data_IF_759269200476
#
_entry.id   IF_759269200476
#
_cell.length_a   1.000
_cell.length_b   1.000
_cell.length_c   1.000
_cell.angle_alpha   90.00
_cell.angle_beta   90.00
_cell.angle_gamma   90.00
#
_symmetry.space_group_name_H-M   'P 1'
#
loop_
_entity.id
_entity.type
_entity.pdbx_description
1 polymer ?
#
# COMPACT_ATOMS: atom_id res chain seq x y z
N UNK A 1 1.74 18.56 -2.89
CA UNK A 1 2.02 17.86 -1.55
C UNK A 1 1.49 16.14 -2.19
N UNK A 2 0.46 15.78 -3.28
CA UNK A 2 0.02 15.00 -2.91
C UNK A 2 0.66 14.00 -3.87
N UNK A 3 1.33 14.46 -5.12
CA UNK A 3 2.00 13.47 -5.95
C UNK A 3 3.66 13.05 -5.15
N UNK A 4 4.13 13.37 -4.53
CA UNK A 4 4.75 12.27 -3.67
C UNK A 4 4.41 11.81 -2.91
N UNK A 5 3.31 11.74 -2.36
CA UNK A 5 2.48 10.54 -1.61
C UNK A 5 2.08 9.78 -2.53
N UNK A 6 1.70 9.83 -3.69
CA UNK A 6 1.53 9.10 -5.32
C UNK A 6 2.65 8.19 -5.58
N UNK A 7 3.68 8.93 -5.18
CA UNK A 7 5.39 8.29 -5.64
C UNK A 7 5.37 7.38 -4.79
N UNK A 8 5.55 7.61 -2.95
CA UNK A 8 5.78 6.75 -2.42
C UNK A 8 5.28 5.54 -2.36
N UNK A 9 3.50 5.10 -2.65
CA UNK A 9 2.90 4.24 -2.61
C UNK A 9 3.12 3.15 -4.07
N UNK A 10 3.56 3.50 -4.97
CA UNK A 10 4.03 3.73 -6.12
C UNK A 10 5.35 2.80 -5.91
N UNK A 11 6.34 3.35 -5.67
CA UNK A 11 7.69 2.92 -4.61
C UNK A 11 7.64 1.28 -3.76
N UNK A 12 6.37 1.30 -3.29
CA UNK A 12 6.21 0.47 -2.08
C UNK A 12 5.45 -0.59 -2.89
N UNK A 13 4.31 -0.21 -3.52
CA UNK A 13 4.43 -1.28 -4.84
C UNK A 13 5.19 -2.40 -5.28
N UNK A 14 6.13 -1.31 -6.13
CA UNK A 14 7.21 -2.37 -6.90
C UNK A 14 7.98 -2.85 -6.07
N UNK A 15 8.53 -2.68 -5.03
CA UNK A 15 9.40 -3.33 -4.08
C UNK A 15 8.94 -4.59 -3.49
N UNK A 16 7.32 -4.46 -3.35
CA UNK A 16 6.48 -5.99 -2.89
C UNK A 16 6.60 -6.61 -3.82
N UNK A 17 6.44 -5.91 -5.20
CA UNK A 17 6.08 -6.92 -6.77
C UNK A 17 7.36 -7.61 -6.98
N UNK A 18 8.57 -6.84 -6.82
CA UNK A 18 9.77 -7.50 -7.02
C UNK A 18 10.14 -8.33 -5.67
N UNK A 19 9.94 -8.32 -4.64
CA UNK A 19 9.99 -9.38 -3.69
C UNK A 19 9.20 -10.80 -3.71
N UNK A 20 7.99 -10.51 -4.44
CA UNK A 20 6.97 -11.82 -4.69
C UNK A 20 7.71 -12.11 -5.97
N UNK A 21 7.83 -11.78 -7.17
CA UNK A 21 8.57 -12.20 -8.03
C UNK A 21 9.61 -13.35 -7.68
N UNK A 22 11.01 -12.39 -7.36
CA UNK A 22 11.94 -13.17 -6.41
C UNK A 22 12.00 -14.18 -6.04
N UNK A 23 10.71 -14.06 -5.19
CA UNK A 23 10.45 -15.96 -4.02
C UNK A 23 9.87 -16.81 -4.86
N UNK A 24 9.33 -16.00 -5.78
CA UNK A 24 8.44 -17.29 -6.96
C UNK A 24 9.51 -18.08 -7.69
N UNK A 25 10.80 -17.01 -8.46
CA UNK A 25 11.79 -17.35 -8.55
C UNK A 25 12.56 -18.57 -7.94
N UNK A 26 13.00 -17.51 -6.41
CA UNK A 26 13.99 -18.76 -5.78
C UNK A 26 13.79 -20.02 -5.07
N UNK A 27 12.34 -19.94 -5.64
CA UNK A 27 11.54 -21.28 -4.77
C UNK A 27 10.65 -22.38 -5.86
N UNK A 28 10.71 -21.72 -7.21
CA UNK A 28 10.57 -22.28 -8.09
C UNK A 28 8.87 -22.71 -8.09
N UNK A 29 8.59 -21.94 -7.70
CA UNK A 29 6.84 -21.88 -7.25
C UNK A 29 6.12 -21.99 -8.48
N UNK A 30 5.69 -23.09 -9.69
CA UNK A 30 4.88 -22.78 -10.05
C UNK A 30 3.35 -23.77 -10.09
N UNK A 31 2.25 -23.23 -10.93
CA UNK A 31 0.77 -23.47 -10.73
C UNK A 31 0.21 -22.94 -9.33
N UNK A 32 -0.31 -23.52 -8.64
CA UNK A 32 -1.88 -22.51 -7.88
C UNK A 32 -1.03 -21.90 -6.50
N UNK A 33 -0.15 -22.45 -6.41
CA UNK A 33 1.07 -21.81 -5.03
C UNK A 33 1.29 -20.62 -5.72
N UNK A 34 2.07 -20.01 -7.04
CA UNK A 34 2.38 -18.95 -7.63
C UNK A 34 1.04 -17.83 -7.62
N UNK A 35 0.37 -18.93 -7.93
CA UNK A 35 -1.51 -17.75 -8.30
C UNK A 35 -1.85 -17.23 -6.65
N UNK A 36 -1.66 -18.67 -5.64
CA UNK A 36 -1.89 -18.14 -4.18
C UNK A 36 -0.84 -16.73 -3.68
N UNK A 37 0.45 -16.79 -4.14
CA UNK A 37 1.26 -16.02 -3.52
C UNK A 37 0.82 -14.48 -4.55
N UNK A 38 0.59 -14.84 -5.57
CA UNK A 38 0.24 -13.29 -6.17
C UNK A 38 -1.32 -12.53 -5.74
N UNK A 39 -2.05 -13.37 -5.53
CA UNK A 39 -3.60 -12.99 -5.07
C UNK A 39 -3.31 -12.85 -3.45
N UNK A 40 -2.44 -13.11 -2.60
CA UNK A 40 -2.15 -12.93 -1.51
C UNK A 40 -1.51 -11.53 -1.34
N UNK A 41 -0.33 -11.26 -1.95
CA UNK A 41 0.76 -9.97 -1.93
C UNK A 41 -0.13 -8.80 -2.62
N UNK A 42 -1.72 -9.22 -3.52
CA UNK A 42 -2.51 -8.28 -4.03
C UNK A 42 -3.35 -7.58 -3.14
N UNK A 43 -4.12 -8.83 -2.59
CA UNK A 43 -4.90 -8.25 -0.92
C UNK A 43 -3.86 -7.88 -0.42
N UNK A 44 -2.97 -7.90 0.19
CA UNK A 44 -2.05 -7.35 1.22
C UNK A 44 -1.61 -5.77 0.87
N UNK A 45 -1.48 -5.43 -0.27
CA UNK A 45 -1.01 -4.12 -0.99
C UNK A 45 -2.10 -3.60 -0.42
N UNK A 46 -3.02 -3.58 -1.45
CA UNK A 46 -4.72 -3.17 -1.24
C UNK A 46 -5.29 -2.73 0.26
N UNK A 47 -4.92 -3.06 0.86
CA UNK A 47 -5.41 -3.60 2.35
C UNK A 47 -4.16 -2.44 2.82
N UNK A 48 -2.92 -2.27 2.39
CA UNK A 48 -2.02 -1.64 2.68
C UNK A 48 -2.19 -0.13 2.26
N UNK A 49 -2.60 -0.15 1.07
CA UNK A 49 -2.71 1.42 0.44
C UNK A 49 -4.04 2.32 1.29
N UNK A 50 -5.17 1.35 1.05
CA UNK A 50 -6.83 1.58 1.86
C UNK A 50 -6.41 1.91 3.21
N UNK A 51 -5.43 1.20 4.09
CA UNK A 51 -5.11 1.81 5.36
C UNK A 51 -4.26 3.24 5.57
N UNK A 52 -3.12 3.02 4.49
CA UNK A 52 -2.61 4.64 4.55
C UNK A 52 -3.83 5.42 4.04
N UNK A 53 -4.30 5.46 3.31
CA UNK A 53 -5.53 6.55 2.65
C UNK A 53 -6.32 7.03 3.84
N UNK A 54 -7.03 5.68 4.89
CA UNK A 54 -8.03 5.96 5.80
C UNK A 54 -7.32 6.65 6.86
N UNK A 55 -6.21 6.36 7.18
CA UNK A 55 -5.02 7.36 8.25
C UNK A 55 -5.12 8.55 7.49
N UNK A 56 -4.38 8.84 6.66
CA UNK A 56 -4.57 10.23 6.18
C UNK A 56 -5.67 11.15 5.86
N UNK A 57 -7.01 10.75 5.45
CA UNK A 57 -8.46 11.16 5.92
C UNK A 57 -8.81 11.69 7.05
N UNK A 58 -8.51 10.69 7.88
CA UNK A 58 -8.26 10.90 9.41
C UNK A 58 -7.22 12.35 10.06
N UNK A 59 -5.93 12.01 9.67
CA UNK A 59 -5.41 13.40 9.80
C UNK A 59 -5.53 14.66 9.14
N UNK A 60 -6.14 14.63 7.93
CA UNK A 60 -6.46 16.03 7.50
C UNK A 60 -7.91 16.34 7.98
N UNK A 61 -8.84 15.67 8.76
CA UNK A 61 -9.86 16.19 9.11
C UNK A 61 -9.67 16.66 10.87
N UNK A 62 -8.58 16.44 11.34
CA UNK A 62 -8.48 16.87 12.79
C UNK A 62 -7.57 18.35 12.53
N UNK A 63 -6.82 17.97 11.80
CA UNK A 63 -5.97 19.68 11.25
C UNK A 63 -7.14 20.62 10.93
N UNK A 64 -8.38 20.37 9.77
CA UNK A 64 -9.08 21.65 9.81
C UNK A 64 -10.45 21.79 11.12
N UNK A 65 -10.39 21.01 11.84
CA UNK A 65 -11.63 20.92 12.96
C UNK A 65 -11.06 21.65 14.00
N UNK A 66 -9.48 21.70 14.06
CA UNK A 66 -9.24 22.69 15.41
C UNK A 66 -8.51 24.21 14.90
N UNK A 67 -9.13 24.48 13.73
CA UNK A 67 -9.32 26.00 13.42
C UNK A 67 -10.44 27.13 13.80
N UNK A 68 -11.67 26.31 14.20
CA UNK A 68 -12.37 26.86 14.82
C UNK A 68 -12.33 27.42 15.98
N UNK A 69 -11.89 26.60 16.72
CA UNK A 69 -11.63 26.69 18.42
C UNK A 69 -10.97 27.97 19.22
N UNK A 70 -10.47 29.14 18.05
CA UNK A 70 -10.01 30.32 17.84
C UNK A 70 -10.38 31.67 17.96
N UNK A 71 -11.83 31.70 17.57
CA UNK A 71 -12.74 32.65 16.90
C UNK A 71 -13.41 33.33 17.88
#
# INVERSE_FOLDING_TARGET
MQRILSSSIIVLAIVIFGGVVWLTEAQHLTGVTLFALWIGAFILTTVLVTLIKVWQLRLQQTKDGGSDDKR
#
